data_IF_142667020991
#
_entry.id   IF_142667020991
#
_cell.length_a   1.000
_cell.length_b   1.000
_cell.length_c   1.000
_cell.angle_alpha   90.00
_cell.angle_beta   90.00
_cell.angle_gamma   90.00
#
_symmetry.space_group_name_H-M   'P 1'
#
loop_
_entity.id
_entity.type
_entity.pdbx_description
1 polymer ?
#
# COMPACT_ATOMS: atom_id res chain seq x y z
N UNK A 1 -13.16 -1.67 9.55
CA UNK A 1 -12.77 -1.09 8.19
C UNK A 1 -11.37 -0.73 8.37
N UNK A 2 -10.45 -0.70 8.21
CA UNK A 2 -9.07 -0.10 8.16
C UNK A 2 -9.08 0.41 6.42
N UNK A 3 -9.30 1.75 6.26
CA UNK A 3 -9.34 2.51 5.16
C UNK A 3 -7.68 2.66 4.98
N UNK A 4 -7.83 2.61 3.15
CA UNK A 4 -6.43 2.78 2.88
C UNK A 4 -5.31 3.73 3.28
N UNK A 5 -6.04 4.36 3.94
CA UNK A 5 -5.39 5.89 4.81
C UNK A 5 -4.62 5.37 6.01
N UNK A 6 -4.65 3.80 6.58
CA UNK A 6 -4.13 3.55 7.68
C UNK A 6 -2.47 3.08 7.13
N UNK A 7 -3.01 2.54 5.55
CA UNK A 7 -1.42 2.24 5.13
C UNK A 7 -0.79 3.39 4.61
N UNK A 8 -1.27 4.70 4.26
CA UNK A 8 -0.48 6.20 3.65
C UNK A 8 0.92 5.79 4.29
N UNK A 9 1.44 6.49 3.66
CA UNK A 9 3.05 6.72 4.01
C UNK A 9 3.41 6.90 5.45
N UNK A 10 4.59 6.44 6.10
CA UNK A 10 5.05 5.59 5.73
C UNK A 10 5.03 3.87 6.01
N UNK A 11 3.65 3.84 6.45
CA UNK A 11 2.94 2.71 6.77
C UNK A 11 2.56 1.79 5.99
N UNK A 12 2.12 1.77 4.93
CA UNK A 12 2.39 0.62 3.89
C UNK A 12 3.52 0.30 3.00
N UNK A 13 4.81 1.33 3.26
CA UNK A 13 6.19 0.86 3.09
C UNK A 13 6.70 -0.22 4.26
N UNK A 14 6.47 0.37 5.15
CA UNK A 14 6.77 -0.37 6.42
C UNK A 14 6.22 -1.92 6.57
N UNK A 15 4.99 -2.18 6.04
CA UNK A 15 4.27 -3.01 6.21
C UNK A 15 4.87 -4.38 4.64
N UNK A 16 5.05 -3.20 3.43
CA UNK A 16 6.14 -3.80 2.54
C UNK A 16 7.79 -4.30 3.29
N UNK A 17 8.11 -4.09 3.63
CA UNK A 17 9.28 -4.25 4.45
C UNK A 17 9.23 -5.37 5.03
N UNK A 18 8.13 -5.48 6.28
CA UNK A 18 8.01 -6.43 7.26
C UNK A 18 7.91 -7.79 6.23
N UNK A 19 7.12 -7.99 5.25
CA UNK A 19 6.58 -9.10 4.45
C UNK A 19 7.86 -9.26 3.61
N UNK A 20 8.50 -8.64 2.97
CA UNK A 20 9.72 -9.15 2.51
C UNK A 20 10.87 -9.52 3.57
N UNK A 21 11.02 -9.23 4.41
CA UNK A 21 11.75 -9.60 5.65
C UNK A 21 11.62 -10.88 6.53
N UNK A 22 10.10 -11.89 6.19
CA UNK A 22 9.41 -12.83 6.49
C UNK A 22 9.19 -12.62 7.89
N UNK A 23 8.66 -11.28 8.68
CA UNK A 23 8.38 -11.41 9.19
C UNK A 23 6.63 -11.54 9.53
N UNK A 24 6.85 -12.75 10.66
CA UNK A 24 4.76 -13.33 10.77
C UNK A 24 3.83 -12.11 10.93
N UNK A 25 2.71 -12.56 10.42
CA UNK A 25 1.44 -12.22 10.54
C UNK A 25 1.42 -10.45 9.31
N UNK A 26 2.74 -10.08 8.51
CA UNK A 26 3.00 -9.16 7.89
C UNK A 26 2.17 -9.90 6.41
N UNK A 27 2.35 -11.24 6.03
CA UNK A 27 2.32 -11.91 4.85
C UNK A 27 0.57 -11.65 4.87
N UNK A 28 0.07 -12.20 5.64
CA UNK A 28 -1.68 -12.17 6.14
C UNK A 28 -2.03 -10.55 6.38
N UNK A 29 -1.36 -9.72 6.54
CA UNK A 29 -1.59 -8.36 6.75
C UNK A 29 -1.77 -8.01 5.44
N UNK A 30 -0.64 -7.92 4.62
CA UNK A 30 -0.73 -7.64 3.38
C UNK A 30 -1.50 -8.15 2.16
N UNK A 31 -2.25 -9.77 2.31
CA UNK A 31 -3.21 -10.57 2.10
C UNK A 31 -4.39 -9.86 2.04
N UNK A 32 -4.59 -9.55 3.05
CA UNK A 32 -5.65 -8.71 3.19
C UNK A 32 -6.28 -7.29 2.76
N UNK A 33 -5.03 -6.42 2.58
CA UNK A 33 -5.04 -5.52 2.05
C UNK A 33 -5.20 -5.72 0.71
N UNK A 34 -4.58 -6.63 -0.28
CA UNK A 34 -4.76 -6.89 -1.64
C UNK A 34 -6.30 -7.56 -1.99
N UNK A 35 -7.21 -8.01 -1.04
CA UNK A 35 -8.06 -8.60 -1.03
C UNK A 35 -8.79 -7.70 -0.98
N UNK A 36 -8.83 -6.91 -0.27
CA UNK A 36 -9.78 -5.19 -0.29
C UNK A 36 -9.54 -4.32 -1.36
N UNK A 37 -8.43 -4.91 -1.62
CA UNK A 37 -8.31 -3.82 -3.04
C UNK A 37 -8.82 -4.36 -4.28
N UNK A 38 -8.93 -5.35 -4.32
CA UNK A 38 -9.74 -6.44 -5.58
C UNK A 38 -10.74 -6.16 -5.50
N UNK A 39 -11.12 -6.51 -3.92
CA UNK A 39 -13.21 -6.40 -4.10
C UNK A 39 -13.67 -4.88 -4.21
N UNK A 40 -12.39 -3.85 -4.12
CA UNK A 40 -13.57 -2.30 -4.58
C UNK A 40 -13.36 -1.83 -3.74
N UNK A 41 -13.16 -2.09 -2.54
CA UNK A 41 -13.44 -1.35 -1.14
C UNK A 41 -12.11 -0.27 -1.28
N UNK A 42 -11.30 0.30 -2.13
CA UNK A 42 -10.69 1.23 -2.10
C UNK A 42 -10.67 2.08 -3.31
N UNK A 43 -11.74 1.84 -4.28
CA UNK A 43 -12.03 2.39 -5.50
C UNK A 43 -12.34 3.86 -5.13
N UNK A 44 -12.90 4.26 -4.57
CA UNK A 44 -13.04 5.56 -3.98
C UNK A 44 -11.69 6.69 -3.85
N UNK A 45 -10.67 6.03 -3.22
CA UNK A 45 -9.55 6.15 -3.03
C UNK A 45 -9.04 6.31 -4.40
N UNK A 46 -8.88 5.38 -5.18
CA UNK A 46 -8.09 5.30 -6.58
C UNK A 46 -9.17 6.12 -7.51
N UNK A 47 -9.91 6.21 -7.62
CA UNK A 47 -10.74 7.68 -8.38
C UNK A 47 -10.57 9.22 -8.22
N UNK A 48 -9.57 9.43 -6.75
CA UNK A 48 -9.55 10.58 -6.51
C UNK A 48 -8.18 11.18 -7.68
N UNK A 49 -8.45 12.17 -8.01
CA UNK A 49 -7.38 12.89 -9.11
C UNK A 49 -6.56 13.42 -8.22
N UNK A 50 -5.11 13.25 -8.86
CA UNK A 50 -4.13 13.70 -8.15
C UNK A 50 -3.98 15.61 -8.54
N UNK A 51 -3.77 16.23 -7.66
CA UNK A 51 -3.69 17.61 -7.88
C UNK A 51 -2.42 17.98 -9.42
N UNK A 52 -3.05 18.47 -10.10
CA UNK A 52 -2.57 18.50 -11.64
C UNK A 52 -1.31 19.73 -11.67
N UNK A 53 -0.82 20.07 -10.36
CA UNK A 53 0.83 20.50 -10.30
C UNK A 53 1.48 20.00 -9.71
N UNK A 54 1.36 18.67 -9.69
CA UNK A 54 2.05 17.63 -9.48
C UNK A 54 2.83 16.47 -10.28
N UNK A 55 4.13 16.08 -10.13
CA UNK A 55 4.25 14.93 -11.01
C UNK A 55 4.72 13.94 -10.00
N UNK A 56 3.90 13.30 -10.13
CA UNK A 56 4.09 12.10 -9.16
C UNK A 56 4.91 10.64 -9.13
N UNK A 57 6.28 10.73 -9.03
CA UNK A 57 6.93 9.79 -9.75
C UNK A 57 7.50 8.23 -9.09
N UNK A 58 6.50 7.49 -9.82
CA UNK A 58 7.19 6.15 -8.88
C UNK A 58 8.28 5.70 -9.75
N UNK A 59 9.47 5.06 -8.78
CA UNK A 59 10.82 4.18 -8.59
C UNK A 59 10.57 3.23 -7.96
N UNK A 60 10.65 1.63 -9.22
CA UNK A 60 10.83 0.66 -8.27
C UNK A 60 11.74 0.79 -7.38
N UNK A 61 11.99 0.79 -5.96
CA UNK A 61 13.32 0.90 -5.33
C UNK A 61 12.91 -0.49 -4.66
N UNK A 62 14.28 -1.54 -5.35
CA UNK A 62 14.44 -3.01 -5.09
C UNK A 62 15.37 -2.25 -3.70
N UNK A 63 14.61 -2.74 -2.83
CA UNK A 63 14.91 -2.85 -0.84
C UNK A 63 15.24 -4.41 -0.49
N UNK A 64 16.35 -4.60 -1.49
CA UNK A 64 16.80 -5.68 -1.56
C UNK A 64 18.30 -5.10 -1.05
N UNK A 65 18.66 -4.98 0.29
CA UNK A 65 20.20 -4.74 0.51
C UNK A 65 20.37 -5.76 2.09
#
# INVERSE_FOLDING_TARGET
MTGIEEYAFPRGLSLLRRWQAGKAGAKEELTGFFDAAISGEFDANFKLLTAADRVHSTASVHMLG
#
